data_IF_232898376039
#
_entry.id   IF_232898376039
#
_cell.length_a   1.000
_cell.length_b   1.000
_cell.length_c   1.000
_cell.angle_alpha   90.00
_cell.angle_beta   90.00
_cell.angle_gamma   90.00
#
_symmetry.space_group_name_H-M   'P 1'
#
loop_
_entity.id
_entity.type
_entity.pdbx_description
1 polymer ?
#
# COMPACT_ATOMS: atom_id res chain seq x y z
N UNK A 1 13.29 -11.17 9.24
CA UNK A 1 12.49 -11.06 8.35
C UNK A 1 13.62 -10.92 7.27
N UNK A 2 13.58 -11.29 6.03
CA UNK A 2 14.71 -11.11 5.09
C UNK A 2 13.46 -10.34 3.86
N UNK A 3 14.22 -9.04 3.13
CA UNK A 3 13.38 -8.62 1.73
C UNK A 3 13.66 -9.19 0.86
N UNK A 4 12.54 -9.50 0.54
CA UNK A 4 12.72 -10.98 -1.10
C UNK A 4 12.77 -9.63 -2.11
N UNK A 5 12.76 -8.51 -2.48
CA UNK A 5 13.01 -7.82 -3.38
C UNK A 5 14.43 -7.92 -3.52
N UNK A 6 14.95 -7.46 -4.89
CA UNK A 6 16.49 -7.11 -5.17
C UNK A 6 16.46 -5.72 -4.43
N UNK A 7 17.54 -5.40 -3.76
CA UNK A 7 18.19 -3.58 -3.30
C UNK A 7 18.87 -3.30 -4.92
N UNK A 8 18.20 -2.38 -5.48
CA UNK A 8 18.80 -1.79 -6.05
C UNK A 8 19.07 0.25 -5.09
N UNK A 9 20.42 0.62 -5.72
CA UNK A 9 19.93 2.01 -5.15
C UNK A 9 18.87 3.11 -5.60
N UNK A 10 18.18 2.66 -6.93
CA UNK A 10 17.01 3.34 -7.52
C UNK A 10 15.50 2.81 -7.10
N UNK A 11 15.50 1.48 -6.40
CA UNK A 11 14.34 0.60 -5.56
C UNK A 11 14.13 1.29 -4.38
N UNK A 12 15.15 1.31 -3.74
CA UNK A 12 15.56 2.08 -1.77
C UNK A 12 14.32 2.80 -1.70
N UNK A 13 14.02 4.33 -2.53
CA UNK A 13 12.74 4.89 -2.29
C UNK A 13 11.23 4.29 -2.30
N UNK A 14 11.23 3.30 -2.91
CA UNK A 14 9.88 2.49 -3.28
C UNK A 14 10.14 1.57 -2.20
N UNK A 15 11.01 0.74 -1.44
CA UNK A 15 10.96 -0.12 -0.64
C UNK A 15 10.52 0.48 0.25
N UNK A 16 11.01 1.77 0.84
CA UNK A 16 11.27 2.29 1.77
C UNK A 16 9.44 2.74 2.21
N UNK A 17 8.65 2.83 1.16
CA UNK A 17 7.33 3.43 1.19
C UNK A 17 6.54 2.12 1.26
N UNK A 18 6.90 1.08 0.55
CA UNK A 18 6.04 -0.11 1.00
C UNK A 18 6.43 -0.80 2.49
N UNK A 19 7.64 -0.29 2.97
CA UNK A 19 7.73 -0.83 4.57
C UNK A 19 7.12 -0.01 5.81
N UNK A 20 6.79 1.49 4.93
CA UNK A 20 6.00 1.98 5.64
C UNK A 20 4.30 2.17 5.59
N UNK A 21 3.75 1.54 4.90
CA UNK A 21 2.56 0.55 4.34
C UNK A 21 2.43 -0.90 5.31
N UNK A 22 3.56 -1.34 5.50
CA UNK A 22 3.59 -2.62 6.02
C UNK A 22 3.69 -2.43 7.84
N UNK A 23 4.34 -1.63 8.19
CA UNK A 23 4.43 -1.63 9.51
C UNK A 23 3.51 -0.01 10.04
N UNK A 24 2.52 0.19 9.19
CA UNK A 24 1.62 1.49 9.01
C UNK A 24 1.02 1.55 10.66
N UNK A 25 0.71 0.07 11.12
CA UNK A 25 0.08 -0.03 13.08
C UNK A 25 1.35 0.09 13.89
N UNK A 26 2.38 0.27 13.75
CA UNK A 26 3.98 0.61 14.56
C UNK A 26 4.40 1.59 14.76
N UNK A 27 3.75 2.42 13.80
CA UNK A 27 4.79 3.65 13.90
C UNK A 27 4.55 4.83 15.01
N UNK A 28 5.49 4.68 15.81
CA UNK A 28 5.02 5.13 17.51
C UNK A 28 5.18 6.74 17.24
N UNK A 29 3.99 7.30 17.87
CA UNK A 29 3.38 8.82 17.90
C UNK A 29 3.14 9.88 16.90
N UNK A 30 2.74 8.76 15.97
CA UNK A 30 1.46 9.17 14.87
C UNK A 30 0.31 8.35 15.19
N UNK A 31 -0.62 8.85 14.33
CA UNK A 31 -2.36 7.82 14.13
C UNK A 31 -1.85 7.23 13.13
N UNK A 32 -2.75 6.15 12.38
CA UNK A 32 -2.44 5.48 11.40
C UNK A 32 -2.91 6.39 10.38
N UNK A 33 -4.55 7.39 10.49
CA UNK A 33 -4.74 8.04 9.72
C UNK A 33 -3.88 8.93 9.20
N UNK A 34 -3.11 9.83 9.93
CA UNK A 34 -1.94 10.88 9.74
C UNK A 34 -1.05 10.43 8.45
N UNK A 35 -0.40 8.51 9.00
CA UNK A 35 0.74 7.98 8.48
C UNK A 35 -0.01 7.74 6.74
N UNK A 36 -0.98 7.81 6.83
CA UNK A 36 -1.71 6.93 5.58
C UNK A 36 -1.92 8.15 4.49
N UNK A 37 -2.18 9.56 4.92
CA UNK A 37 -2.44 10.39 4.20
C UNK A 37 -1.07 10.83 3.69
N UNK A 38 0.08 10.75 4.86
CA UNK A 38 1.59 11.28 4.00
C UNK A 38 2.18 9.98 3.06
N UNK A 39 1.55 8.63 3.45
CA UNK A 39 2.06 7.57 2.66
C UNK A 39 1.21 8.17 0.98
N UNK A 40 -0.17 8.53 1.41
CA UNK A 40 -0.73 8.40 0.33
C UNK A 40 -0.10 9.69 -0.67
N UNK A 41 0.22 10.78 -0.11
CA UNK A 41 0.62 11.79 -0.92
C UNK A 41 2.03 11.26 -1.51
N UNK A 42 2.55 10.94 -0.46
CA UNK A 42 4.05 10.58 -1.15
C UNK A 42 3.91 8.97 -2.60
N UNK A 43 2.96 8.64 -2.68
CA UNK A 43 2.70 7.60 -3.89
C UNK A 43 2.09 8.44 -4.71
N UNK A 44 1.29 9.35 -4.80
CA UNK A 44 0.36 10.18 -5.78
C UNK A 44 1.91 11.34 -6.32
N UNK A 45 2.89 11.55 -5.46
CA UNK A 45 3.98 12.32 -6.38
C UNK A 45 4.78 11.33 -7.39
N UNK A 46 4.76 9.82 -7.22
CA UNK A 46 5.66 9.09 -7.85
C UNK A 46 4.58 9.33 -9.74
N UNK A 47 5.59 9.42 -10.22
CA UNK A 47 5.75 9.10 -11.84
C UNK A 47 4.89 7.26 -11.73
N UNK A 48 3.70 7.56 -12.86
CA UNK A 48 3.58 6.12 -13.43
C UNK A 48 4.57 4.95 -13.37
N UNK A 49 5.21 5.26 -13.94
CA UNK A 49 6.77 4.07 -13.80
C UNK A 49 7.28 3.66 -12.62
N UNK A 50 7.35 4.72 -11.30
CA UNK A 50 7.24 4.25 -10.21
C UNK A 50 6.09 3.42 -9.40
N UNK A 51 5.13 3.95 -9.95
CA UNK A 51 3.70 3.66 -9.19
C UNK A 51 3.70 2.50 -9.49
N UNK A 52 3.99 1.57 -10.62
CA UNK A 52 4.17 0.43 -11.51
C UNK A 52 5.43 -0.21 -10.69
N UNK A 53 6.36 0.20 -10.68
CA UNK A 53 7.32 -0.63 -9.71
C UNK A 53 6.59 -0.72 -8.58
N UNK A 54 6.21 0.23 -7.52
CA UNK A 54 5.89 -0.06 -6.39
C UNK A 54 4.98 -1.27 -6.43
N UNK A 55 3.98 -1.21 -7.79
CA UNK A 55 2.93 -2.75 -7.57
C UNK A 55 3.48 -4.07 -7.57
N UNK A 56 4.86 -4.05 -8.45
CA UNK A 56 5.58 -4.85 -8.53
C UNK A 56 5.98 -5.56 -7.80
N UNK A 57 6.72 -4.82 -6.75
CA UNK A 57 7.37 -4.88 -5.75
C UNK A 57 6.49 -5.31 -4.43
N UNK A 58 5.78 -4.70 -4.37
CA UNK A 58 5.05 -5.32 -3.45
C UNK A 58 4.10 -6.50 -3.78
N UNK A 59 4.00 -7.15 -4.95
CA UNK A 59 3.33 -8.24 -5.35
C UNK A 59 4.15 -9.46 -3.99
N UNK A 60 5.15 -9.04 -3.26
CA UNK A 60 6.37 -9.83 -2.69
C UNK A 60 6.19 -9.47 -1.13
N UNK A 61 5.11 -8.62 -0.57
CA UNK A 61 4.85 -8.21 0.43
C UNK A 61 3.54 -9.26 1.06
N UNK A 62 3.27 -8.80 2.45
CA UNK A 62 1.88 -9.71 2.84
C UNK A 62 0.51 -9.04 2.30
N UNK A 63 -0.50 -9.89 2.40
CA UNK A 63 -1.85 -9.81 1.67
C UNK A 63 -2.05 -8.32 1.51
N UNK A 64 -2.19 -8.05 3.64
CA UNK A 64 -2.04 -6.84 3.86
C UNK A 64 -1.68 -5.30 3.49
N UNK A 65 -0.49 -5.30 3.29
CA UNK A 65 0.09 -3.96 2.47
C UNK A 65 -0.15 -4.06 1.31
N UNK A 66 -0.77 -4.85 0.52
CA UNK A 66 -1.23 -5.21 -1.51
C UNK A 66 -2.50 -4.52 -0.96
N UNK A 67 -3.36 -4.80 -0.14
CA UNK A 67 -5.06 -3.89 0.32
C UNK A 67 -4.97 -2.79 0.45
N UNK A 68 -3.75 -2.32 1.31
CA UNK A 68 -3.39 -1.04 1.49
C UNK A 68 -3.06 -0.22 0.27
N UNK A 69 -2.04 -0.87 -0.10
CA UNK A 69 -1.27 0.17 -1.54
C UNK A 69 -2.85 -0.05 -2.47
N UNK A 70 -3.72 -1.42 -2.74
CA UNK A 70 -4.78 -1.12 -3.38
C UNK A 70 -5.64 0.18 -3.28
N UNK A 71 -6.23 -0.11 -2.09
CA UNK A 71 -6.82 0.76 -1.44
C UNK A 71 -6.53 2.29 -1.99
N UNK A 72 -5.14 2.81 -1.95
CA UNK A 72 -4.44 4.16 -1.93
C UNK A 72 -4.67 4.77 -3.51
N UNK A 73 -4.26 3.42 -4.29
CA UNK A 73 -4.15 3.79 -5.65
C UNK A 73 -5.56 3.72 -6.48
N UNK A 74 -6.15 3.06 -5.82
CA UNK A 74 -8.00 3.19 -6.47
C UNK A 74 -8.21 4.42 -5.93
N UNK A 75 -7.97 5.14 -4.82
CA UNK A 75 -8.87 6.65 -4.29
C UNK A 75 -7.78 7.67 -5.06
N UNK A 76 -6.68 7.00 -5.42
CA UNK A 76 -6.15 8.14 -6.99
C UNK A 76 -6.37 7.77 -8.04
N UNK A 77 -7.55 7.24 -8.76
CA UNK A 77 -8.33 6.88 -9.67
C UNK A 77 -7.40 5.81 -10.75
N UNK A 78 -5.97 5.05 -10.11
CA UNK A 78 -5.35 4.41 -10.87
C UNK A 78 -5.84 2.98 -10.67
N UNK A 79 -6.87 2.82 -11.52
CA UNK A 79 -7.52 1.98 -11.75
C UNK A 79 -7.04 0.51 -12.49
N UNK A 80 -6.88 1.00 -13.36
CA UNK A 80 -5.59 0.16 -14.02
C UNK A 80 -4.27 -0.54 -13.99
N UNK A 81 -3.95 0.13 -12.42
CA UNK A 81 -2.51 -0.52 -11.64
C UNK A 81 -2.98 -1.43 -10.73
N UNK A 82 -4.30 -1.62 -10.21
CA UNK A 82 -4.55 -2.35 -8.93
C UNK A 82 -4.91 -3.79 -9.59
N UNK A 83 -5.57 -4.07 -10.46
CA UNK A 83 -6.00 -5.44 -10.78
C UNK A 83 -5.03 -6.69 -10.46
N UNK A 84 -3.53 -6.46 -10.79
CA UNK A 84 -2.45 -7.53 -10.29
C UNK A 84 -2.51 -7.52 -8.72
N UNK A 85 -2.80 -6.54 -7.99
CA UNK A 85 -3.26 -6.70 -6.42
C UNK A 85 -4.24 -7.18 -5.92
N UNK A 86 -4.90 -6.65 -6.75
CA UNK A 86 -6.79 -7.35 -6.57
C UNK A 86 -6.63 -8.66 -6.40
N UNK A 87 -6.09 -9.36 -7.71
CA UNK A 87 -5.95 -11.48 -7.82
C UNK A 87 -5.25 -11.50 -6.66
N UNK A 88 -4.36 -10.95 -6.36
CA UNK A 88 -3.32 -11.88 -5.43
C UNK A 88 -3.70 -11.93 -3.89
N UNK A 89 -4.78 -11.23 -3.83
CA UNK A 89 -5.60 -11.22 -2.42
C UNK A 89 -6.64 -12.16 -2.37
N UNK A 90 -6.61 -13.00 -1.48
CA UNK A 90 -8.02 -14.14 -1.11
C UNK A 90 -9.55 -12.76 -0.83
N UNK A 91 -10.73 -13.01 -1.34
CA UNK A 91 -11.84 -12.57 -1.39
C UNK A 91 -12.18 -12.53 0.14
N UNK A 92 -12.21 -13.54 0.45
CA UNK A 92 -12.85 -13.71 2.04
C UNK A 92 -11.81 -13.65 3.24
N UNK A 93 -10.51 -12.78 2.94
CA UNK A 93 -9.71 -12.20 4.26
C UNK A 93 -10.05 -10.94 4.52
N UNK A 94 -10.06 -10.46 5.59
CA UNK A 94 -10.50 -9.23 5.88
C UNK A 94 -9.22 -8.61 6.75
N UNK A 95 -8.96 -7.18 6.69
CA UNK A 95 -7.50 -6.45 7.29
C UNK A 95 -8.22 -5.38 8.31
N UNK A 96 -7.72 -5.72 9.60
CA UNK A 96 -8.38 -4.69 10.45
C UNK A 96 -7.36 -3.67 10.45
N UNK A 97 -7.69 -2.07 10.02
CA UNK A 97 -6.87 -1.36 10.10
C UNK A 97 -7.42 -0.11 11.10
N UNK A 98 -7.59 0.29 11.76
CA UNK A 98 -8.41 1.18 12.83
C UNK A 98 -8.51 2.55 11.61
N UNK A 99 -9.56 3.10 11.79
CA UNK A 99 -9.52 4.45 11.36
C UNK A 99 -9.40 4.67 10.13
N UNK A 100 -8.73 3.64 9.50
CA UNK A 100 -8.35 3.80 8.18
C UNK A 100 -9.48 4.29 6.77
N UNK A 101 -10.80 4.35 7.26
CA UNK A 101 -12.30 3.98 6.52
C UNK A 101 -12.25 5.63 6.59
N UNK A 102 -11.68 6.15 7.59
CA UNK A 102 -12.09 7.67 7.05
C UNK A 102 -11.03 8.53 6.14
N UNK A 103 -9.91 7.40 5.74
CA UNK A 103 -8.80 8.25 5.22
C UNK A 103 -9.06 7.87 3.32
N UNK A 104 -9.26 6.69 3.84
CA UNK A 104 -9.31 5.87 2.08
C UNK A 104 -11.06 5.66 1.72
N UNK A 105 -11.63 5.61 0.82
CA UNK A 105 -13.02 5.66 0.38
C UNK A 105 -13.00 4.18 0.07
N UNK A 106 -12.13 3.65 -0.67
CA UNK A 106 -11.78 2.10 -1.39
C UNK A 106 -11.46 1.38 -0.16
N UNK A 107 -11.05 1.74 0.84
CA UNK A 107 -10.97 0.33 2.19
C UNK A 107 -11.49 -0.89 1.90
N UNK A 108 -13.22 -0.60 1.90
CA UNK A 108 -13.98 -1.62 2.19
C UNK A 108 -14.08 -2.36 0.63
N UNK A 109 -13.41 -2.01 -0.22
CA UNK A 109 -13.57 -3.12 -1.68
C UNK A 109 -12.36 -3.38 -1.72
N UNK A 110 -11.14 -3.41 -0.63
CA UNK A 110 -10.39 -3.96 -0.62
C UNK A 110 -10.16 -4.82 0.67
N UNK A 111 -11.33 -4.97 1.46
CA UNK A 111 -11.31 -5.84 2.33
C UNK A 111 -10.45 -5.41 3.55
N UNK A 112 -10.38 -4.30 3.46
CA UNK A 112 -10.13 -3.99 4.63
C UNK A 112 -11.16 -2.85 5.75
N UNK A 113 -10.75 -2.90 7.12
CA UNK A 113 -11.75 -2.68 8.24
C UNK A 113 -11.35 -2.26 8.84
#
# INVERSE_FOLDING_TARGET
>A
MKQKNSITKENIPILQLLDGLRFIKKIPDSSINNCCRILQNLISALSEKEQGTLVRLALKYQPATRALLGAILSDLGKEGMVEKLKKSLNPLTSYIIPGISEVLLSASRWGIK
#
